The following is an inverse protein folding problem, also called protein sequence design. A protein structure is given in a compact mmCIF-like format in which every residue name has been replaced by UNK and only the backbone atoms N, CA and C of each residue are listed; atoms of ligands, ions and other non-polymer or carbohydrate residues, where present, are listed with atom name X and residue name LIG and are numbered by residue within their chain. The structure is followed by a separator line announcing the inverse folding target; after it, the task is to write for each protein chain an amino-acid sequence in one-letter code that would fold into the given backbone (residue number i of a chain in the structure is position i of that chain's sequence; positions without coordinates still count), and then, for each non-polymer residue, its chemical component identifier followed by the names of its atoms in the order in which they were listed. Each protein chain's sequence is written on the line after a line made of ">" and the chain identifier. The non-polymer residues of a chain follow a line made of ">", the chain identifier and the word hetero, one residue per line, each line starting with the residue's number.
data_IF_173779457019
#
_entry.id   IF_173779457019
#
_cell.length_a   1.000
_cell.length_b   1.000
_cell.length_c   1.000
_cell.angle_alpha   90.00
_cell.angle_beta   90.00
_cell.angle_gamma   90.00
#
_symmetry.space_group_name_H-M   'P 1'
#
loop_
_entity.id
_entity.type
_entity.pdbx_description
1 polymer ?
#
# COMPACT_ATOMS: atom_id res chain seq x y z
N UNK A 1 7.27 -6.56 -22.18
CA UNK A 1 6.06 -6.92 -21.05
C UNK A 1 6.16 -6.34 -20.00
N UNK A 2 6.93 -5.25 -19.77
CA UNK A 2 7.21 -4.37 -18.89
C UNK A 2 6.23 -3.03 -18.98
N UNK A 3 6.24 -2.66 -20.60
CA UNK A 3 5.67 -2.13 -20.92
C UNK A 3 3.73 -1.92 -21.24
N UNK A 4 3.33 -3.13 -20.48
CA UNK A 4 1.85 -3.25 -20.65
C UNK A 4 0.89 -3.24 -19.15
N UNK A 5 2.22 -3.28 -18.34
CA UNK A 5 2.10 -3.02 -17.08
C UNK A 5 1.58 -1.54 -16.49
N UNK A 6 2.53 -1.11 -17.04
CA UNK A 6 2.64 0.52 -16.85
C UNK A 6 1.38 1.30 -17.72
N UNK A 7 0.96 0.88 -18.90
CA UNK A 7 0.05 1.17 -19.50
C UNK A 7 -1.33 0.80 -18.40
N UNK A 8 -1.95 -0.17 -17.99
CA UNK A 8 -3.00 -0.81 -17.31
C UNK A 8 -3.20 -0.12 -15.59
N UNK A 9 -1.68 0.33 -15.50
CA UNK A 9 -1.59 1.09 -14.12
C UNK A 9 -2.25 2.98 -14.02
N UNK A 10 -2.06 3.57 -15.76
CA UNK A 10 -2.29 4.80 -15.84
C UNK A 10 -3.67 4.84 -15.81
N UNK A 11 -4.45 4.02 -16.51
CA UNK A 11 -5.50 3.99 -16.41
C UNK A 11 -6.07 3.44 -14.90
N UNK A 12 -5.69 2.83 -13.91
CA UNK A 12 -6.09 2.62 -12.70
C UNK A 12 -5.23 3.40 -11.57
N UNK A 13 -5.10 4.84 -11.95
CA UNK A 13 -4.31 5.54 -10.79
C UNK A 13 -5.17 5.86 -10.17
N UNK A 14 -6.36 6.57 -10.23
CA UNK A 14 -7.35 6.65 -9.29
C UNK A 14 -7.55 5.36 -8.09
N UNK A 15 -7.84 4.33 -8.46
CA UNK A 15 -7.57 2.43 -7.88
C UNK A 15 -6.69 3.03 -6.88
N UNK A 16 -5.21 2.85 -7.64
CA UNK A 16 -3.67 3.19 -6.82
C UNK A 16 -3.88 4.01 -5.51
N UNK A 17 -3.95 5.56 -6.22
CA UNK A 17 -4.29 6.63 -4.98
C UNK A 17 -5.19 6.25 -4.01
N UNK A 18 -6.71 6.15 -4.43
CA UNK A 18 -7.40 5.38 -3.33
C UNK A 18 -7.07 4.12 -2.42
N UNK A 19 -6.36 3.36 -2.85
CA UNK A 19 -6.03 2.11 -2.45
C UNK A 19 -4.56 2.27 -1.49
N UNK A 20 -3.67 3.42 -1.82
CA UNK A 20 -2.60 3.64 -0.98
C UNK A 20 -3.15 4.59 0.07
N UNK A 21 -4.38 5.49 0.10
CA UNK A 21 -5.12 6.36 1.31
C UNK A 21 -5.26 5.28 1.98
N UNK A 22 -6.61 4.48 1.88
CA UNK A 22 -6.86 3.39 2.54
C UNK A 22 -5.76 2.41 3.30
N UNK A 23 -4.57 1.93 2.54
CA UNK A 23 -3.59 1.11 3.18
C UNK A 23 -2.99 2.01 4.41
N UNK A 24 -2.61 3.27 4.19
CA UNK A 24 -2.02 4.59 5.10
C UNK A 24 -2.49 4.80 6.48
N UNK A 25 -4.14 4.64 5.77
CA UNK A 25 -5.03 4.63 7.16
C UNK A 25 -4.72 3.61 8.28
N UNK A 26 -4.86 2.30 7.30
CA UNK A 26 -5.04 1.54 8.37
C UNK A 26 -3.61 1.18 8.97
N UNK A 27 -2.82 1.68 8.51
CA UNK A 27 -0.90 1.44 9.37
C UNK A 27 -1.08 2.90 10.63
N UNK A 28 -1.85 3.93 9.98
CA UNK A 28 -2.13 4.84 11.13
C UNK A 28 -2.56 4.66 12.17
N UNK A 29 -3.79 4.05 11.92
CA UNK A 29 -4.55 3.62 13.31
C UNK A 29 -4.12 2.25 14.04
N UNK A 30 -2.65 1.92 13.66
CA UNK A 30 -1.40 1.19 15.02
C UNK A 30 -2.01 0.00 14.67
N UNK A 31 -2.63 -1.16 13.09
CA UNK A 31 -2.78 -2.37 13.01
C UNK A 31 -1.30 -2.45 12.41
N UNK A 32 -0.14 -2.77 13.12
CA UNK A 32 0.63 -3.36 13.16
C UNK A 32 0.59 -4.71 12.14
N UNK A 33 0.96 -5.44 11.20
CA UNK A 33 0.24 -6.56 10.59
C UNK A 33 1.57 -7.23 10.23
N UNK A 34 1.20 -8.72 11.34
CA UNK A 34 2.49 -9.74 11.40
C UNK A 34 2.63 -10.62 10.01
N UNK A 35 0.95 -10.57 9.46
CA UNK A 35 1.00 -10.84 7.76
C UNK A 35 0.42 -9.65 6.80
N UNK A 36 1.12 -8.27 6.53
CA UNK A 36 0.48 -7.55 6.08
C UNK A 36 -0.27 -7.48 4.93
N UNK A 37 0.03 -8.60 4.11
CA UNK A 37 -1.03 -8.49 2.43
C UNK A 37 -1.90 -9.57 2.64
N UNK A 38 -1.97 -10.60 4.03
CA UNK A 38 -3.50 -11.13 3.86
C UNK A 38 -4.59 -10.33 4.63
N UNK A 39 -3.56 -9.51 5.91
CA UNK A 39 -4.61 -8.92 6.78
C UNK A 39 -5.07 -7.33 5.96
N UNK A 40 -4.15 -6.81 5.20
CA UNK A 40 -4.75 -5.91 4.37
C UNK A 40 -6.01 -6.48 2.97
N UNK A 41 -5.52 -7.34 2.72
CA UNK A 41 -6.36 -7.86 1.86
C UNK A 41 -8.01 -8.24 2.87
N UNK A 42 -8.21 -8.52 3.06
CA UNK A 42 -9.10 -9.26 4.21
C UNK A 42 -9.84 -7.87 4.49
N UNK A 43 -8.92 -6.47 5.34
CA UNK A 43 -9.83 -5.41 5.53
C UNK A 43 -10.21 -4.55 4.48
N UNK A 44 -9.47 -4.81 3.22
CA UNK A 44 -9.90 -3.99 2.12
C UNK A 44 -11.12 -4.72 1.42
N UNK A 45 -11.57 -5.93 1.66
CA UNK A 45 -12.33 -6.27 0.65
C UNK A 45 -11.80 -6.68 -0.34
N UNK A 46 -10.08 -7.21 -0.66
CA UNK A 46 -9.67 -7.51 -2.27
C UNK A 46 -9.74 -8.88 -2.84
N UNK A 47 -10.06 -9.14 -3.98
CA UNK A 47 -10.17 -10.38 -4.33
C UNK A 47 -8.69 -10.32 -4.94
N UNK A 48 -7.97 -11.98 -5.14
CA UNK A 48 -6.81 -12.68 -5.62
C UNK A 48 -6.24 -12.22 -6.33
N UNK A 49 -6.72 -11.45 -7.43
CA UNK A 49 -6.50 -10.61 -8.66
C UNK A 49 -5.83 -9.22 -7.89
N UNK A 50 -6.57 -8.71 -6.98
CA UNK A 50 -6.25 -7.63 -6.62
C UNK A 50 -5.07 -7.33 -5.55
N UNK A 51 -4.72 -8.73 -5.19
CA UNK A 51 -3.35 -8.77 -4.39
C UNK A 51 -1.79 -8.60 -4.88
N UNK A 52 -1.84 -8.57 -6.04
CA UNK A 52 -0.80 -8.08 -7.20
C UNK A 52 -0.63 -6.46 -7.15
N UNK A 53 -1.92 -5.69 -6.92
CA UNK A 53 -2.11 -4.30 -7.10
C UNK A 53 -1.79 -3.79 -5.42
N UNK A 54 -2.53 -4.71 -4.78
CA UNK A 54 -2.03 -4.46 -3.18
C UNK A 54 -0.38 -4.08 -2.94
N UNK A 55 0.13 -5.46 -3.33
CA UNK A 55 1.65 -5.17 -3.38
C UNK A 55 2.70 -4.33 -4.04
N UNK A 56 1.65 -3.73 -5.28
CA UNK A 56 2.30 -2.52 -5.92
C UNK A 56 1.73 -1.38 -4.82
N UNK A 57 0.94 -1.34 -4.74
CA UNK A 57 0.45 0.13 -4.17
C UNK A 57 1.78 0.30 -2.47
N UNK A 58 2.12 -1.42 -1.98
CA UNK A 58 3.08 -1.45 -0.67
C UNK A 58 4.59 -0.79 -1.28
N UNK A 59 4.57 -1.48 -2.66
CA UNK A 59 6.36 -0.86 -2.70
C UNK A 59 6.16 0.44 -3.13
N UNK A 60 4.98 1.37 -3.68
CA UNK A 60 5.18 2.71 -4.01
C UNK A 60 5.10 3.55 -2.51
N UNK A 61 4.58 3.00 -1.99
CA UNK A 61 4.55 3.35 -0.50
C UNK A 61 5.80 3.60 0.17
N UNK A 62 6.60 2.47 0.16
CA UNK A 62 7.54 2.54 0.64
C UNK A 62 8.77 3.36 0.05
N UNK A 63 8.58 3.11 -1.43
CA UNK A 63 9.60 4.33 -2.27
C UNK A 63 9.28 6.02 -1.93
N UNK A 64 8.15 5.70 -1.95
CA UNK A 64 7.53 7.50 -1.44
C UNK A 64 7.65 7.85 -0.24
N UNK A 65 8.01 6.67 1.11
CA UNK A 65 8.83 6.90 2.28
C UNK A 65 7.56 6.83 3.35
N UNK A 66 6.61 6.29 2.88
CA UNK A 66 5.46 6.34 4.10
C UNK A 66 5.62 5.04 4.91
N UNK A 67 5.98 4.06 3.74
CA UNK A 67 6.39 2.69 4.69
C UNK A 67 7.85 2.32 5.01
N UNK A 68 8.47 1.01 5.65
CA UNK A 68 9.22 0.66 5.62
C UNK A 68 9.02 -0.57 5.35
N UNK A 69 10.13 -1.31 4.73
CA UNK A 69 9.87 -3.16 4.41
C UNK A 69 10.96 -3.45 5.84
N UNK A 70 10.53 -4.34 6.59
CA UNK A 70 11.17 -4.94 6.91
C UNK A 70 12.36 -6.21 6.46
N UNK A 71 13.55 -6.54 6.69
CA UNK A 71 14.29 -7.19 6.37
C UNK A 71 14.29 -8.52 6.52
N UNK A 72 13.57 -9.01 7.67
CA UNK A 72 13.36 -10.15 8.64
C UNK A 72 12.07 -11.46 8.14
N UNK A 73 10.63 -10.64 8.02
CA UNK A 73 9.69 -11.05 7.20
C UNK A 73 9.30 -9.95 6.85
N UNK A 74 8.25 -10.69 5.52
CA UNK A 74 7.62 -10.01 4.80
C UNK A 74 6.71 -8.90 5.08
N UNK A 75 7.00 -7.99 6.00
CA UNK A 75 5.98 -7.22 6.81
C UNK A 75 6.15 -5.56 6.69
N UNK A 76 5.97 -5.01 6.11
CA UNK A 76 5.67 -3.27 6.32
C UNK A 76 5.55 -2.85 7.07
N UNK A 77 6.27 -1.48 7.71
CA UNK A 77 6.05 -0.86 9.06
C UNK A 77 5.42 0.72 8.55
N UNK A 78 4.66 1.07 9.45
CA UNK A 78 4.51 2.59 9.14
C UNK A 78 5.55 3.26 9.38
N UNK A 79 6.53 3.87 8.93
CA UNK A 79 7.41 4.64 8.99
C UNK A 79 7.01 6.13 8.18
N UNK A 80 6.26 7.08 8.53
CA UNK A 80 6.22 8.48 7.56
C UNK A 80 6.98 9.15 7.92
N UNK A 81 8.58 9.02 8.64
CA UNK A 81 8.92 10.31 8.90
C UNK A 81 8.27 11.64 9.38
N UNK A 82 9.10 12.51 8.71
CA UNK A 82 8.21 14.21 9.01
C UNK A 82 6.77 14.05 8.21
N UNK A 83 6.11 13.00 7.52
CA UNK A 83 5.18 13.51 7.05
C UNK A 83 3.94 12.88 7.92
N UNK A 84 3.30 14.28 7.74
CA UNK A 84 2.11 14.10 8.66
C UNK A 84 0.63 13.80 7.89
N UNK A 85 0.71 13.96 7.14
CA UNK A 85 -0.88 13.45 6.19
C UNK A 85 -0.86 12.81 4.43
N UNK A 86 -1.44 11.96 4.30
CA UNK A 86 -1.09 11.48 3.27
C UNK A 86 -1.91 11.31 2.31
N UNK A 87 -1.87 12.91 1.51
CA UNK A 87 -2.81 13.21 0.31
C UNK A 87 -4.53 13.88 0.54
N UNK A 88 -3.97 15.01 1.54
CA UNK A 88 -4.79 15.32 2.30
C UNK A 88 -5.62 14.79 3.19
N UNK A 89 -5.75 13.49 3.94
CA UNK A 89 -6.73 12.66 4.68
C UNK A 89 -7.41 14.13 5.75
N UNK A 90 -8.16 15.40 5.54
CA UNK A 90 -8.79 15.93 6.44
C UNK A 90 -10.11 15.08 7.06
#
# INVERSE_FOLDING_TARGET
>A
MEGEIKNSYDARKIEIEELKKRIIKLFKEGKAFDSTLITLSEQLKLSSEDVTLLEYCLGLLVEEGWLKKSSSLDHYEYDPGEKLDYGGLE
#
